data_IF_030587577306
#
_entry.id   IF_030587577306
#
_cell.length_a   1.000
_cell.length_b   1.000
_cell.length_c   1.000
_cell.angle_alpha   90.00
_cell.angle_beta   90.00
_cell.angle_gamma   90.00
#
_symmetry.space_group_name_H-M   'P 1'
#
loop_
_entity.id
_entity.type
_entity.pdbx_description
1 polymer ?
#
# COMPACT_ATOMS: atom_id res chain seq x y z
N UNK A 1 27.51 -18.89 -24.98
CA UNK A 1 26.79 -17.43 -24.81
C UNK A 1 24.94 -18.26 -24.79
N UNK A 2 24.43 -19.41 -25.09
CA UNK A 2 23.22 -19.74 -24.85
C UNK A 2 22.73 -20.03 -23.14
N UNK A 3 23.67 -20.93 -22.78
CA UNK A 3 24.09 -21.62 -21.33
C UNK A 3 23.97 -20.00 -20.60
N UNK A 4 24.26 -18.87 -20.30
CA UNK A 4 24.55 -17.91 -19.58
C UNK A 4 23.43 -16.66 -19.69
N UNK A 5 22.62 -17.07 -20.86
CA UNK A 5 21.63 -16.18 -20.73
C UNK A 5 19.83 -17.15 -20.14
N UNK A 6 20.75 -18.13 -20.10
CA UNK A 6 19.03 -19.09 -19.80
C UNK A 6 19.56 -19.06 -18.06
N UNK A 7 20.38 -19.05 -17.47
CA UNK A 7 20.97 -18.66 -15.99
C UNK A 7 20.56 -17.39 -15.82
N UNK A 8 20.73 -16.23 -16.60
CA UNK A 8 20.17 -14.79 -16.52
C UNK A 8 18.85 -14.74 -16.32
N UNK A 9 17.57 -15.04 -17.08
CA UNK A 9 16.24 -15.46 -17.38
C UNK A 9 15.76 -16.09 -16.23
N UNK A 10 16.56 -17.18 -15.78
CA UNK A 10 16.29 -18.08 -14.20
C UNK A 10 16.16 -17.24 -13.16
N UNK A 11 17.50 -16.45 -13.06
CA UNK A 11 17.62 -15.26 -11.95
C UNK A 11 16.57 -14.74 -11.96
N UNK A 12 15.95 -13.89 -12.69
CA UNK A 12 15.48 -12.64 -13.07
C UNK A 12 14.01 -13.45 -12.47
N UNK A 13 13.81 -14.13 -12.99
CA UNK A 13 12.04 -14.85 -12.68
C UNK A 13 12.06 -15.22 -11.01
N UNK A 14 13.03 -15.72 -10.37
CA UNK A 14 13.55 -16.28 -8.96
C UNK A 14 13.06 -15.22 -8.20
N UNK A 15 14.01 -13.99 -8.77
CA UNK A 15 13.64 -12.59 -8.08
C UNK A 15 12.33 -11.88 -8.13
N UNK A 16 11.64 -11.81 -9.31
CA UNK A 16 9.97 -11.67 -9.76
C UNK A 16 9.17 -12.16 -8.76
N UNK A 17 9.24 -13.69 -8.55
CA UNK A 17 8.54 -14.44 -7.95
C UNK A 17 8.85 -13.85 -6.52
N UNK A 18 10.24 -13.69 -6.31
CA UNK A 18 9.92 -13.48 -4.90
C UNK A 18 9.44 -12.04 -4.24
N UNK A 19 8.80 -11.23 -5.33
CA UNK A 19 8.23 -10.15 -4.73
C UNK A 19 7.14 -10.34 -5.03
N UNK A 20 6.39 -11.20 -5.82
CA UNK A 20 4.98 -11.54 -5.89
C UNK A 20 4.55 -12.64 -4.43
N UNK A 21 5.21 -12.90 -4.36
CA UNK A 21 5.28 -14.33 -3.18
C UNK A 21 5.57 -13.13 -1.82
N UNK A 22 6.07 -12.14 -1.49
CA UNK A 22 6.54 -11.52 -0.14
C UNK A 22 5.41 -10.66 -0.39
N UNK A 23 4.58 -9.79 -1.49
CA UNK A 23 3.27 -9.38 -1.26
C UNK A 23 2.27 -10.10 -0.93
N UNK A 24 1.91 -11.27 -1.23
CA UNK A 24 0.65 -12.72 -0.81
C UNK A 24 0.80 -12.73 0.63
N UNK A 25 1.93 -12.98 0.93
CA UNK A 25 2.97 -13.38 2.12
C UNK A 25 1.89 -12.25 3.26
N UNK A 26 2.46 -11.07 2.95
CA UNK A 26 1.70 -9.86 3.65
C UNK A 26 0.50 -9.56 3.80
N UNK A 27 0.19 -10.07 2.24
CA UNK A 27 -1.81 -9.57 2.78
C UNK A 27 -2.24 -10.66 3.47
N UNK A 28 -1.89 -12.06 3.12
CA UNK A 28 -1.91 -13.12 4.33
C UNK A 28 -2.00 -13.09 5.79
N UNK A 29 -0.83 -12.26 6.06
CA UNK A 29 0.23 -11.88 7.45
C UNK A 29 -1.53 -10.56 7.51
N UNK A 30 -1.70 -9.93 6.97
CA UNK A 30 -2.66 -8.86 7.37
C UNK A 30 -4.06 -9.96 7.59
N UNK A 31 -5.16 -10.47 6.56
CA UNK A 31 -5.98 -11.30 7.20
C UNK A 31 -6.12 -12.04 8.58
N UNK A 32 -4.62 -12.81 8.81
CA UNK A 32 -4.17 -13.46 10.11
C UNK A 32 -4.28 -12.65 11.38
N UNK A 33 -4.15 -11.26 11.37
CA UNK A 33 -3.38 -10.74 12.43
C UNK A 33 -4.15 -8.93 12.35
N UNK A 34 -5.61 -9.47 11.57
CA UNK A 34 -6.32 -8.22 11.75
C UNK A 34 -6.93 -7.39 12.82
N UNK A 35 -7.05 -8.24 13.94
CA UNK A 35 -7.09 -7.72 15.45
C UNK A 35 -6.44 -6.95 16.18
N UNK A 36 -5.01 -7.66 15.84
CA UNK A 36 -3.66 -7.18 16.24
C UNK A 36 -2.95 -5.71 15.92
N UNK A 37 -3.76 -5.43 13.94
CA UNK A 37 -3.12 -4.24 13.59
C UNK A 37 -4.23 -3.70 13.83
N UNK A 38 -5.70 -3.98 13.75
CA UNK A 38 -6.73 -2.57 13.93
C UNK A 38 -6.38 -1.83 15.31
N UNK A 39 -6.15 -2.96 16.35
CA UNK A 39 -6.02 -2.48 17.46
C UNK A 39 -4.92 -1.20 17.63
N UNK A 40 -3.58 -1.56 17.08
CA UNK A 40 -2.35 -0.23 16.86
C UNK A 40 -2.95 0.74 16.22
N UNK A 41 -4.19 0.71 14.85
CA UNK A 41 -4.38 1.66 13.86
C UNK A 41 -5.12 2.37 14.73
N UNK A 42 -6.47 2.09 15.81
CA UNK A 42 -7.07 2.73 16.08
C UNK A 42 -6.24 3.77 17.55
N UNK A 43 -5.48 2.99 17.99
CA UNK A 43 -4.44 3.47 19.16
C UNK A 43 -3.46 5.11 18.04
N UNK A 44 -3.31 5.03 17.04
CA UNK A 44 -2.86 6.26 16.56
C UNK A 44 -3.53 7.18 16.14
N UNK A 45 -4.88 6.34 14.96
CA UNK A 45 -5.92 7.54 15.41
C UNK A 45 -6.39 8.07 16.33
N UNK A 46 -6.75 7.32 17.23
CA UNK A 46 -7.47 8.33 18.89
C UNK A 46 -6.22 9.36 19.37
N UNK A 47 -5.00 9.40 18.45
CA UNK A 47 -4.01 10.53 18.54
C UNK A 47 -4.85 11.61 18.52
N UNK A 48 -5.41 11.76 17.05
CA UNK A 48 -5.54 13.06 16.59
C UNK A 48 -4.96 13.58 15.62
N UNK A 49 -3.77 13.27 15.98
CA UNK A 49 -2.16 14.15 15.21
C UNK A 49 -1.66 13.06 13.55
N UNK A 50 -1.62 13.85 12.84
CA UNK A 50 -0.76 13.75 11.69
C UNK A 50 0.95 12.93 12.14
N UNK A 51 0.89 11.94 12.14
CA UNK A 51 2.59 11.33 12.28
C UNK A 51 2.89 10.02 11.67
N UNK A 52 3.97 10.03 11.44
CA UNK A 52 4.87 9.01 11.42
C UNK A 52 5.50 7.82 11.99
N UNK A 53 5.54 6.67 12.26
CA UNK A 53 6.07 5.79 13.07
C UNK A 53 6.08 4.68 12.67
N UNK A 54 6.57 3.22 13.23
CA UNK A 54 7.13 2.13 12.79
C UNK A 54 6.05 1.13 13.56
N UNK A 55 5.67 -0.19 12.42
CA UNK A 55 5.12 -0.79 13.30
C UNK A 55 6.19 -2.18 12.50
N UNK A 56 7.00 -3.05 13.56
CA UNK A 56 8.40 -3.51 13.27
C UNK A 56 8.96 -3.26 12.46
N UNK A 57 9.07 -3.85 11.02
CA UNK A 57 10.15 -2.93 10.07
C UNK A 57 9.51 -2.49 9.18
N UNK A 58 7.96 -1.84 9.00
CA UNK A 58 7.23 -1.03 8.18
C UNK A 58 7.25 0.25 9.07
N UNK A 59 7.25 1.33 8.57
CA UNK A 59 7.33 2.42 8.27
C UNK A 59 5.63 2.95 8.03
N UNK A 60 5.05 3.42 8.70
CA UNK A 60 3.69 3.81 9.34
C UNK A 60 2.90 5.41 9.67
N UNK A 61 2.29 5.59 8.72
CA UNK A 61 1.47 7.03 8.32
C UNK A 61 -0.23 6.92 8.83
N UNK A 62 0.16 8.23 9.95
CA UNK A 62 -1.33 7.98 10.63
C UNK A 62 -2.00 9.20 10.19
N UNK A 63 -3.26 8.72 9.49
CA UNK A 63 -4.06 10.36 8.72
C UNK A 63 -5.60 10.42 9.61
N UNK A 64 -5.54 11.61 10.73
CA UNK A 64 -6.96 10.93 11.70
C UNK A 64 -7.71 11.83 10.39
N UNK A 65 -7.65 12.46 10.31
CA UNK A 65 -9.00 13.64 9.15
C UNK A 65 -9.47 12.34 8.12
N UNK A 66 -8.94 11.72 7.45
CA UNK A 66 -9.05 10.86 7.08
C UNK A 66 -9.57 9.33 7.28
N UNK A 67 -9.49 9.39 8.49
CA UNK A 67 -9.64 7.55 9.45
C UNK A 67 -8.86 6.55 8.72
N UNK A 68 -7.11 6.91 8.05
CA UNK A 68 -6.23 5.87 7.92
C UNK A 68 -5.16 5.56 8.46
N UNK A 69 -4.79 4.82 8.47
CA UNK A 69 -3.39 4.64 8.68
C UNK A 69 -2.85 3.79 8.26
N UNK A 70 -1.69 3.96 7.61
CA UNK A 70 -0.72 3.53 6.22
C UNK A 70 0.39 2.78 6.73
N UNK A 71 0.30 1.92 5.96
CA UNK A 71 1.88 0.61 6.31
C UNK A 71 2.58 0.46 4.88
N UNK A 72 3.80 1.28 5.23
CA UNK A 72 4.73 1.16 3.57
C UNK A 72 5.16 0.18 3.65
N UNK A 73 5.43 -1.06 3.01
CA UNK A 73 5.79 -2.45 2.96
C UNK A 73 7.18 -2.02 1.72
N UNK A 74 6.89 -1.65 0.80
CA UNK A 74 7.90 -1.44 -0.06
C UNK A 74 8.03 -0.20 -0.61
N UNK A 75 8.94 0.07 -1.73
CA UNK A 75 8.88 1.03 -3.32
C UNK A 75 9.99 1.20 -4.01
N UNK A 76 10.07 1.47 -4.77
CA UNK A 76 10.79 1.39 -5.82
C UNK A 76 10.52 2.78 -7.03
N UNK A 77 11.61 2.85 -7.55
CA UNK A 77 11.92 4.13 -8.28
C UNK A 77 13.31 5.03 -8.22
N UNK A 78 13.15 5.78 -9.41
CA UNK A 78 14.01 7.33 -9.50
C UNK A 78 13.56 8.45 -9.13
N UNK A 79 13.67 9.60 -8.40
CA UNK A 79 13.33 10.70 -8.96
C UNK A 79 13.57 11.23 -10.17
N UNK A 80 12.17 12.01 -10.41
CA UNK A 80 11.38 12.13 -9.95
C UNK A 80 9.86 11.61 -9.77
N UNK A 81 10.22 10.02 -10.47
CA UNK A 81 8.71 8.80 -10.18
C UNK A 81 9.24 8.40 -8.93
N UNK A 82 8.44 7.87 -8.10
CA UNK A 82 8.58 6.89 -7.13
C UNK A 82 7.23 6.14 -7.17
N UNK A 83 7.75 4.42 -7.23
CA UNK A 83 6.01 3.73 -6.70
C UNK A 83 6.11 2.98 -5.31
N UNK A 84 5.37 3.38 -4.39
CA UNK A 84 5.26 2.62 -2.89
C UNK A 84 4.07 1.25 -2.99
N UNK A 85 4.11 0.44 -2.25
CA UNK A 85 3.55 -0.35 -1.93
C UNK A 85 3.38 -0.68 -0.73
N UNK A 86 1.99 -1.15 -0.18
CA UNK A 86 2.03 -1.17 1.29
C UNK A 86 0.14 -1.95 1.52
N UNK A 87 0.16 -2.03 2.51
CA UNK A 87 -1.79 -1.65 3.22
C UNK A 87 -2.34 -0.63 4.01
N UNK A 88 -3.12 -0.95 4.22
CA UNK A 88 -3.68 0.81 5.56
C UNK A 88 -4.85 -0.11 5.57
N UNK A 89 -5.28 0.78 7.17
CA UNK A 89 -6.60 0.22 7.50
C UNK A 89 -7.34 1.56 7.49
N UNK A 90 -8.73 1.41 7.05
CA UNK A 90 -9.33 2.52 6.73
C UNK A 90 -10.77 1.98 7.97
N UNK A 91 -11.41 3.34 8.60
CA UNK A 91 -11.86 3.15 9.41
C UNK A 91 -13.39 2.89 9.43
N UNK A 92 -13.94 3.21 8.23
CA UNK A 92 -15.71 3.56 7.73
C UNK A 92 -15.58 2.56 6.44
N UNK A 93 -13.96 1.42 6.51
CA UNK A 93 -13.83 0.44 5.19
C UNK A 93 -14.33 0.40 3.53
N UNK A 94 -13.90 2.02 3.51
CA UNK A 94 -13.93 2.47 2.23
C UNK A 94 -12.30 3.00 1.64
N UNK A 95 -12.11 2.87 0.27
CA UNK A 95 -10.88 3.01 -0.46
C UNK A 95 -10.79 4.28 -0.05
N UNK A 96 -9.15 4.71 0.12
CA UNK A 96 -8.50 5.78 -0.12
C UNK A 96 -7.59 6.39 -1.21
N UNK A 97 -7.25 7.03 -1.07
CA UNK A 97 -6.46 8.26 -2.45
C UNK A 97 -5.04 8.51 -1.53
N UNK A 98 -4.08 8.48 -1.93
CA UNK A 98 -2.89 8.66 -1.57
C UNK A 98 -2.50 9.40 -2.56
N UNK A 99 -2.35 10.89 -2.07
CA UNK A 99 -1.94 12.25 -3.15
C UNK A 99 -1.50 12.93 -2.16
N UNK A 100 -0.09 13.50 -2.80
CA UNK A 100 0.29 14.58 -1.67
C UNK A 100 0.15 15.66 -2.36
N UNK A 101 -0.92 15.98 -3.44
CA UNK A 101 -1.35 17.09 -3.93
C UNK A 101 -2.68 17.00 -3.39
N UNK A 102 -3.73 18.10 -3.45
CA UNK A 102 -4.91 18.33 -3.40
C UNK A 102 -6.12 16.52 -3.47
N UNK A 103 -6.22 16.09 -3.04
CA UNK A 103 -7.05 15.23 -2.33
C UNK A 103 -8.58 15.51 -3.14
N UNK A 104 -9.14 16.62 -2.81
CA UNK A 104 -10.55 17.74 -3.93
C UNK A 104 -9.88 17.32 -4.80
N UNK A 105 -9.02 17.19 -5.97
CA UNK A 105 -8.90 17.11 -7.34
C UNK A 105 -8.66 15.47 -7.32
N UNK A 106 -8.65 14.67 -6.96
CA UNK A 106 -8.51 13.03 -7.21
C UNK A 106 -9.84 12.65 -7.54
N UNK A 107 -9.53 11.96 -8.80
CA UNK A 107 -10.72 11.17 -8.88
C UNK A 107 -10.18 9.68 -8.56
N UNK A 108 -11.54 8.87 -8.08
CA UNK A 108 -11.54 7.40 -7.16
C UNK A 108 -12.88 6.94 -7.77
N UNK A 109 -12.53 5.51 -8.72
CA UNK A 109 -13.17 5.07 -9.75
C UNK A 109 -13.05 3.46 -8.63
N UNK A 110 -14.18 3.22 -7.99
CA UNK A 110 -14.16 1.78 -7.27
C UNK A 110 -14.81 0.44 -8.00
N UNK A 111 -14.64 -0.42 -8.61
CA UNK A 111 -15.25 -1.65 -8.93
C UNK A 111 -14.70 -2.84 -7.76
N UNK A 112 -15.62 -2.80 -6.96
CA UNK A 112 -16.01 -4.14 -6.26
C UNK A 112 -14.65 -3.79 -4.90
N UNK A 113 -14.05 -4.89 -5.00
CA UNK A 113 -12.81 -4.90 -3.91
C UNK A 113 -11.83 -4.24 -4.56
N UNK A 114 -11.92 -3.73 -6.03
CA UNK A 114 -10.78 -2.96 -6.00
C UNK A 114 -11.19 -1.45 -6.16
N UNK A 115 -10.18 -0.58 -6.40
CA UNK A 115 -10.19 0.77 -7.10
C UNK A 115 -9.12 1.22 -7.33
N UNK A 116 -9.04 2.36 -8.23
CA UNK A 116 -7.96 2.85 -8.51
C UNK A 116 -8.44 4.61 -8.63
N UNK A 117 -7.48 5.05 -8.68
CA UNK A 117 -7.25 6.74 -8.49
C UNK A 117 -6.28 7.53 -9.47
N UNK A 118 -6.62 8.83 -9.67
CA UNK A 118 -5.76 9.97 -10.07
C UNK A 118 -6.02 11.11 -9.64
N UNK A 119 -4.96 11.85 -9.47
CA UNK A 119 -4.78 13.03 -9.33
C UNK A 119 -5.26 14.29 -10.95
N UNK A 120 -5.32 13.87 -11.66
CA UNK A 120 -4.88 14.95 -12.65
C UNK A 120 -3.88 15.17 -13.16
N UNK A 121 -2.55 14.94 -12.28
CA UNK A 121 -1.67 14.61 -12.68
C UNK A 121 -0.69 13.40 -13.30
N UNK A 122 0.63 13.42 -12.94
CA UNK A 122 1.28 11.75 -13.24
C UNK A 122 1.29 10.88 -12.29
N UNK A 123 0.55 11.46 -11.09
CA UNK A 123 -0.12 10.73 -9.64
C UNK A 123 -0.92 9.57 -9.54
N UNK A 124 -0.96 8.57 -9.35
CA UNK A 124 -2.12 7.30 -9.68
C UNK A 124 -1.70 6.49 -8.81
N UNK A 125 -2.75 5.50 -8.93
CA UNK A 125 -2.78 4.60 -7.71
C UNK A 125 -4.11 3.50 -7.64
N UNK A 126 -3.68 2.14 -7.22
CA UNK A 126 -5.18 1.56 -7.08
C UNK A 126 -4.73 0.94 -5.12
N UNK A 127 -5.90 0.37 -5.36
CA UNK A 127 -6.36 -0.73 -3.71
C UNK A 127 -7.26 -1.78 -4.06
N UNK A 128 -6.72 -2.82 -3.32
CA UNK A 128 -7.57 -4.20 -3.31
C UNK A 128 -8.32 -4.45 -2.18
N UNK A 129 -9.07 -4.84 -1.38
CA UNK A 129 -9.70 -4.74 -0.27
C UNK A 129 -9.17 -6.35 0.07
N UNK A 130 -8.26 -6.82 1.44
CA UNK A 130 -7.90 -8.05 1.37
C UNK A 130 -9.07 -8.28 2.20
N UNK A 131 -9.44 -7.78 3.66
CA UNK A 131 -10.27 -7.80 4.70
C UNK A 131 -11.47 -6.91 4.67
N UNK A 132 -12.33 -7.26 5.66
CA UNK A 132 -12.79 -5.38 6.07
C UNK A 132 -11.91 -4.74 6.82
N UNK A 133 -12.20 -3.29 6.06
CA UNK A 133 -11.33 -2.24 7.08
C UNK A 133 -9.57 -2.23 5.98
N UNK A 134 -9.10 -3.24 5.70
CA UNK A 134 -7.79 -3.61 5.06
C UNK A 134 -7.84 -3.54 3.80
N UNK A 135 -6.74 -2.97 2.78
CA UNK A 135 -6.36 -2.91 1.37
C UNK A 135 -4.76 -2.51 1.26
N UNK A 136 -4.73 -3.35 0.38
CA UNK A 136 -3.68 -3.35 -0.08
C UNK A 136 -3.77 -2.28 -1.39
N UNK A 137 -2.25 -1.28 -1.39
CA UNK A 137 -2.17 -0.70 -2.27
C UNK A 137 -1.03 -0.47 -2.92
N UNK A 138 -0.82 0.33 -4.01
CA UNK A 138 -0.05 0.90 -4.95
C UNK A 138 -0.40 2.29 -5.58
N UNK A 139 0.50 2.78 -5.51
CA UNK A 139 0.59 4.69 -5.44
C UNK A 139 2.43 4.79 -5.87
N UNK A 140 1.89 5.59 -7.04
CA UNK A 140 2.81 6.56 -8.13
C UNK A 140 2.77 7.96 -7.75
N UNK A 141 4.47 8.63 -8.11
CA UNK A 141 4.02 9.76 -7.51
C UNK A 141 5.41 10.20 -8.46
#
# INVERSE_FOLDING_TARGET
MKKKRIVLVLVIAIIFLGFVLQDRLIQSYVSLCEDKLESYAVTLLDSAEERTDSYGVWNTSCYPVQGMVEFQTGGWGLAPSSTYTGFYYSADNTHRVFSAADISAASLEINGDYASWTDGTDNHGSSTRIVDKWFWYEASF
#
